data_IF_131540066247
#
_entry.id   IF_131540066247
#
_cell.length_a   1.000
_cell.length_b   1.000
_cell.length_c   1.000
_cell.angle_alpha   90.00
_cell.angle_beta   90.00
_cell.angle_gamma   90.00
#
_symmetry.space_group_name_H-M   'P 1'
#
loop_
_entity.id
_entity.type
_entity.pdbx_description
1 polymer ?
#
# COMPACT_ATOMS: atom_id res chain seq x y z
N UNK A 1 -10.47 -5.24 -11.36
CA UNK A 1 -10.87 -4.84 -9.75
C UNK A 1 -9.15 -4.27 -9.70
N UNK A 2 -9.18 -3.35 -9.32
CA UNK A 2 -8.08 -2.33 -9.05
C UNK A 2 -7.36 -2.71 -8.09
N UNK A 3 -5.74 -2.14 -8.20
CA UNK A 3 -4.74 -2.82 -6.86
C UNK A 3 -5.33 -2.70 -5.55
N UNK A 4 -5.89 -1.35 -5.52
CA UNK A 4 -6.24 -0.47 -4.33
C UNK A 4 -7.29 -1.08 -3.43
N UNK A 5 -8.20 -1.35 -4.49
CA UNK A 5 -9.28 -1.11 -3.76
C UNK A 5 -9.71 -3.16 -3.02
N UNK A 6 -8.46 -3.49 -4.10
CA UNK A 6 -8.08 -4.97 -3.57
C UNK A 6 -7.67 -4.92 -1.97
N UNK A 7 -6.51 -4.45 -1.95
CA UNK A 7 -5.59 -4.31 -1.04
C UNK A 7 -6.06 -3.07 0.29
N UNK A 8 -7.41 -2.73 -0.35
CA UNK A 8 -8.68 -2.00 0.92
C UNK A 8 -9.30 -3.18 1.73
N UNK A 9 -9.62 -4.39 0.84
CA UNK A 9 -10.62 -5.13 0.99
C UNK A 9 -10.12 -5.94 2.08
N UNK A 10 -8.62 -6.37 1.53
CA UNK A 10 -7.87 -7.63 2.24
C UNK A 10 -7.48 -6.99 3.76
N UNK A 11 -6.53 -5.82 3.76
CA UNK A 11 -6.32 -4.94 5.03
C UNK A 11 -7.26 -4.16 5.71
N UNK A 12 -8.73 -4.14 5.17
CA UNK A 12 -9.58 -3.59 6.03
C UNK A 12 -9.45 -2.14 6.27
N UNK A 13 -9.11 -1.47 4.95
CA UNK A 13 -8.70 0.09 5.12
C UNK A 13 -9.64 0.56 4.14
N UNK A 14 -9.49 1.94 4.28
CA UNK A 14 -9.74 3.06 3.17
C UNK A 14 -8.99 2.45 1.92
N UNK A 15 -9.96 2.52 0.81
CA UNK A 15 -9.31 2.54 -0.71
C UNK A 15 -8.25 3.60 -0.60
N UNK A 16 -8.82 5.11 -0.30
CA UNK A 16 -7.91 5.91 -0.19
C UNK A 16 -6.43 5.75 0.49
N UNK A 17 -6.37 5.27 1.65
CA UNK A 17 -5.38 4.64 2.26
C UNK A 17 -4.48 4.02 1.68
N UNK A 18 -4.99 3.08 0.83
CA UNK A 18 -4.45 2.39 0.10
C UNK A 18 -3.61 2.94 -1.53
N UNK A 19 -4.66 3.58 -2.04
CA UNK A 19 -4.22 3.97 -3.11
C UNK A 19 -2.88 5.46 -2.76
N UNK A 20 -3.27 5.87 -1.66
CA UNK A 20 -1.97 7.24 -1.09
C UNK A 20 -0.47 6.31 -0.72
N UNK A 21 -0.88 4.63 0.16
CA UNK A 21 0.31 4.05 0.40
C UNK A 21 1.32 3.50 -1.17
N UNK A 22 0.72 3.34 -1.94
CA UNK A 22 0.91 3.17 -3.51
C UNK A 22 1.29 3.71 -4.46
N UNK A 23 0.71 5.26 -4.23
CA UNK A 23 1.81 6.33 -5.07
C UNK A 23 2.92 6.32 -4.42
N UNK A 24 2.99 6.42 -2.83
CA UNK A 24 4.39 6.98 -1.93
C UNK A 24 5.15 6.04 -2.22
N UNK A 25 4.97 4.47 -2.39
CA UNK A 25 6.23 3.36 -2.74
C UNK A 25 6.40 3.68 -4.32
N UNK A 26 5.51 4.16 -5.15
CA UNK A 26 6.09 4.45 -6.71
C UNK A 26 6.84 5.38 -6.94
N UNK A 27 6.58 7.09 -6.07
CA UNK A 27 7.43 7.81 -5.87
C UNK A 27 9.07 7.49 -5.34
N UNK A 28 9.11 6.17 -4.92
CA UNK A 28 10.09 5.36 -4.52
C UNK A 28 10.43 5.91 -2.99
N UNK A 29 9.64 6.22 -2.45
CA UNK A 29 9.34 6.30 -0.36
C UNK A 29 9.92 5.17 0.00
N UNK A 30 10.54 4.90 1.01
CA UNK A 30 11.06 3.82 2.02
C UNK A 30 9.65 3.94 2.87
N UNK A 31 9.26 2.47 3.50
CA UNK A 31 8.63 1.79 4.00
C UNK A 31 8.54 2.68 5.42
N UNK A 32 9.83 2.72 6.45
CA UNK A 32 9.58 3.36 7.38
C UNK A 32 9.99 5.11 7.48
N UNK A 33 10.03 5.05 6.15
CA UNK A 33 9.90 6.89 5.87
C UNK A 33 8.21 7.48 6.10
N UNK A 34 7.17 6.42 5.21
CA UNK A 34 6.07 6.49 4.72
C UNK A 34 5.53 6.55 6.48
N UNK A 35 5.21 5.23 6.82
CA UNK A 35 5.21 5.01 8.38
C UNK A 35 5.46 6.15 9.54
N UNK A 36 6.05 6.87 9.44
CA UNK A 36 6.97 8.22 10.34
C UNK A 36 6.59 9.34 9.81
N UNK A 37 6.78 10.07 8.70
CA UNK A 37 6.23 10.98 8.07
C UNK A 37 5.05 11.44 7.37
N UNK A 38 4.49 10.40 6.72
CA UNK A 38 2.70 10.77 6.04
C UNK A 38 2.05 9.98 7.00
N UNK A 39 1.44 9.90 8.21
CA UNK A 39 0.54 9.02 9.09
C UNK A 39 -0.67 9.73 8.38
N UNK A 40 -0.31 11.20 8.03
CA UNK A 40 -1.93 11.80 7.13
C UNK A 40 -2.65 10.90 6.00
N UNK A 41 -1.98 10.45 5.48
CA UNK A 41 -2.09 9.66 3.94
C UNK A 41 -2.44 8.30 3.76
N UNK A 42 -2.38 7.71 5.44
CA UNK A 42 -2.74 6.43 5.45
C UNK A 42 -3.64 6.16 7.01
N UNK A 43 -3.79 7.10 7.47
CA UNK A 43 -4.39 7.02 8.30
C UNK A 43 -4.02 6.39 9.71
N UNK A 44 -2.39 6.28 10.44
CA UNK A 44 -1.62 6.15 11.47
C UNK A 44 -1.91 4.72 11.45
N UNK A 45 -1.20 4.10 10.37
CA UNK A 45 -0.98 1.98 9.92
C UNK A 45 0.50 2.79 10.36
N UNK A 46 0.88 1.18 10.89
CA UNK A 46 1.97 0.72 11.60
C UNK A 46 3.05 0.50 10.37
N UNK A 47 3.93 0.32 10.39
CA UNK A 47 5.23 0.02 9.72
C UNK A 47 5.38 -1.43 8.88
N UNK A 48 4.53 -2.55 10.16
CA UNK A 48 4.51 -3.75 9.37
C UNK A 48 2.83 -4.25 9.10
N UNK A 49 2.32 -3.33 8.86
CA UNK A 49 1.16 -3.17 7.97
C UNK A 49 1.30 -2.29 6.84
N UNK A 50 1.72 -1.63 6.35
CA UNK A 50 2.41 -0.81 5.37
C UNK A 50 3.23 -2.20 4.10
N UNK A 51 4.60 -2.72 5.18
CA UNK A 51 5.36 -3.53 4.52
C UNK A 51 4.51 -4.84 4.25
N UNK A 52 3.23 -5.05 4.93
CA UNK A 52 2.87 -6.27 4.45
C UNK A 52 1.40 -5.98 3.06
N UNK A 53 1.10 -4.73 2.91
CA UNK A 53 0.86 -3.97 1.99
C UNK A 53 1.52 -3.73 0.56
N UNK A 54 3.11 -3.52 0.81
CA UNK A 54 3.56 -3.42 -0.61
C UNK A 54 3.97 -5.01 -0.88
N UNK A 55 4.38 -6.00 0.04
CA UNK A 55 4.39 -7.31 -0.43
C UNK A 55 3.77 -8.01 -1.40
N UNK A 56 2.34 -7.25 -1.32
CA UNK A 56 1.10 -7.62 -1.40
C UNK A 56 1.43 -6.86 -2.82
N UNK A 57 1.28 -6.00 -2.85
CA UNK A 57 1.28 -5.20 -3.94
C UNK A 57 2.04 -5.65 -4.73
N UNK A 58 2.94 -6.12 -4.70
CA UNK A 58 4.07 -6.54 -5.54
C UNK A 58 3.79 -7.96 -5.79
N UNK A 59 3.31 -8.38 -4.89
CA UNK A 59 2.67 -10.21 -5.66
C UNK A 59 1.13 -10.17 -6.99
N UNK A 60 0.43 -8.98 -6.55
CA UNK A 60 -0.67 -8.52 -7.49
C UNK A 60 0.18 -7.92 -8.81
N UNK A 61 1.09 -7.18 -8.57
CA UNK A 61 1.73 -6.42 -9.83
C UNK A 61 2.60 -7.87 -10.44
N UNK A 62 2.75 -8.96 -10.06
CA UNK A 62 3.60 -9.87 -10.71
C UNK A 62 2.83 -10.64 -11.22
N UNK A 63 1.26 -11.16 -10.67
CA UNK A 63 0.24 -11.53 -11.30
C UNK A 63 -0.13 -11.31 -12.63
N UNK A 64 -0.38 -10.05 -12.70
CA UNK A 64 -0.76 -8.70 -13.50
C UNK A 64 0.28 -9.02 -15.11
N UNK A 65 1.91 -8.86 -14.39
CA UNK A 65 2.66 -9.24 -15.51
C UNK A 65 2.79 -10.35 -15.90
N UNK A 66 2.02 -11.80 -16.02
CA UNK A 66 2.28 -13.28 -16.30
C UNK A 66 1.39 -13.25 -17.24
N UNK A 67 -0.28 -12.40 -16.78
CA UNK A 67 -1.66 -12.75 -17.77
C UNK A 67 -1.07 -11.67 -19.00
#
# INVERSE_FOLDING_TARGET
MTHEKQLAEEFKIKEEYAANIIALLDEGNTIPFIARYRKEKHGTLDDQTIRAISERLEYLRNLDKRR
#
